data_IF_451250455801
#
_entry.id   IF_451250455801
#
_cell.length_a   1.000
_cell.length_b   1.000
_cell.length_c   1.000
_cell.angle_alpha   90.00
_cell.angle_beta   90.00
_cell.angle_gamma   90.00
#
_symmetry.space_group_name_H-M   'P 1'
#
loop_
_entity.id
_entity.type
_entity.pdbx_description
1 polymer ?
#
# COMPACT_ATOMS: atom_id res chain seq x y z
N UNK A 1 18.72 -27.03 -11.55
CA UNK A 1 17.37 -26.95 -11.18
C UNK A 1 16.57 -25.57 -10.63
N UNK A 2 15.73 -25.44 -11.38
CA UNK A 2 15.46 -24.00 -11.37
C UNK A 2 14.39 -24.52 -10.26
N UNK A 3 14.77 -24.16 -8.73
CA UNK A 3 13.40 -24.64 -8.05
C UNK A 3 12.24 -23.26 -8.53
N UNK A 4 11.12 -23.58 -8.70
CA UNK A 4 9.99 -22.85 -8.86
C UNK A 4 9.63 -22.15 -7.68
N UNK A 5 10.00 -20.62 -7.75
CA UNK A 5 10.01 -19.78 -6.74
C UNK A 5 8.75 -19.55 -6.06
N UNK A 6 8.81 -20.04 -4.68
CA UNK A 6 7.37 -19.70 -3.84
C UNK A 6 6.90 -18.53 -3.60
N UNK A 7 5.81 -17.85 -3.94
CA UNK A 7 5.37 -16.90 -4.13
C UNK A 7 3.48 -16.80 -3.28
N UNK A 8 3.95 -15.61 -2.30
CA UNK A 8 2.50 -15.84 -1.28
C UNK A 8 1.71 -14.26 -2.20
N UNK A 9 0.48 -14.10 -2.49
CA UNK A 9 -0.03 -13.32 -1.95
C UNK A 9 -0.63 -12.77 -0.88
N UNK A 10 -0.81 -11.51 -0.46
CA UNK A 10 -1.61 -11.28 1.28
C UNK A 10 -2.99 -9.84 0.73
N UNK A 11 -3.91 -10.19 0.91
CA UNK A 11 -5.17 -9.72 0.66
C UNK A 11 -5.83 -8.94 1.60
N UNK A 12 -5.73 -7.94 2.40
CA UNK A 12 -6.18 -7.18 3.62
C UNK A 12 -7.61 -7.01 2.86
N UNK A 13 -9.33 -7.99 3.73
CA UNK A 13 -10.18 -7.01 3.28
C UNK A 13 -11.14 -6.41 4.60
N UNK A 14 -11.53 -5.19 4.22
CA UNK A 14 -12.43 -4.20 4.76
C UNK A 14 -13.48 -4.00 4.01
N UNK A 15 -14.35 -4.36 4.53
CA UNK A 15 -15.69 -4.41 4.09
C UNK A 15 -16.03 -4.44 2.66
N UNK A 16 -15.62 -5.58 2.10
CA UNK A 16 -15.18 -6.37 1.04
C UNK A 16 -16.66 -6.02 0.06
N UNK A 17 -16.27 -5.46 -1.80
CA UNK A 17 -17.26 -6.13 -2.57
C UNK A 17 -16.97 -7.24 -3.00
N UNK A 18 -17.71 -8.25 -2.57
CA UNK A 18 -17.35 -9.48 -2.85
C UNK A 18 -17.45 -9.54 -4.30
N UNK A 19 -18.13 -9.48 -4.97
CA UNK A 19 -18.19 -9.35 -6.54
C UNK A 19 -16.88 -9.02 -7.43
N UNK A 20 -16.40 -8.53 -6.91
CA UNK A 20 -15.12 -7.86 -7.14
C UNK A 20 -13.69 -8.31 -6.80
N UNK A 21 -14.06 -9.51 -5.40
CA UNK A 21 -12.89 -9.87 -4.41
C UNK A 21 -12.97 -11.29 -5.54
N UNK A 22 -13.95 -11.89 -6.25
CA UNK A 22 -13.36 -12.96 -6.80
C UNK A 22 -13.28 -12.71 -7.51
N UNK A 23 -13.42 -11.74 -8.84
CA UNK A 23 -12.56 -11.18 -9.79
C UNK A 23 -11.28 -10.77 -9.79
N UNK A 24 -10.83 -10.73 -8.47
CA UNK A 24 -9.33 -10.57 -8.60
C UNK A 24 -8.30 -11.84 -7.65
N UNK A 25 -9.66 -12.96 -7.19
CA UNK A 25 -9.16 -14.25 -6.94
C UNK A 25 -8.55 -15.08 -8.30
N UNK A 26 -9.48 -14.64 -8.90
CA UNK A 26 -9.83 -16.02 -10.41
C UNK A 26 -8.27 -15.24 -11.12
N UNK A 27 -8.07 -14.09 -10.88
CA UNK A 27 -7.14 -13.43 -11.69
C UNK A 27 -5.78 -14.06 -10.91
N UNK A 28 -5.52 -13.55 -9.49
CA UNK A 28 -4.74 -14.05 -8.97
C UNK A 28 -4.16 -15.02 -8.42
N UNK A 29 -5.10 -15.77 -8.37
CA UNK A 29 -4.71 -17.46 -7.62
C UNK A 29 -4.01 -18.48 -8.59
N UNK A 30 -3.79 -18.27 -9.49
CA UNK A 30 -2.98 -19.17 -10.70
C UNK A 30 -1.67 -18.74 -11.03
N UNK A 31 -1.43 -17.20 -10.23
CA UNK A 31 -0.06 -16.39 -10.46
C UNK A 31 0.70 -16.53 -9.19
N UNK A 32 0.41 -17.14 -7.94
CA UNK A 32 1.14 -17.82 -6.76
C UNK A 32 0.58 -18.51 -6.39
N UNK A 33 1.66 -19.15 -5.48
CA UNK A 33 1.46 -20.39 -4.72
C UNK A 33 0.44 -20.96 -3.73
N UNK A 34 0.08 -19.11 -3.18
CA UNK A 34 -1.04 -19.31 -2.06
C UNK A 34 -1.47 -17.87 -1.80
N UNK A 35 -2.57 -18.08 -1.70
CA UNK A 35 -3.42 -16.54 -1.13
C UNK A 35 -3.72 -16.68 -0.08
N UNK A 36 -3.40 -15.56 0.88
CA UNK A 36 -3.55 -15.38 2.31
C UNK A 36 -4.64 -14.05 2.29
N UNK A 37 -5.96 -14.15 2.69
CA UNK A 37 -6.94 -13.20 2.99
C UNK A 37 -6.91 -13.30 4.44
N UNK A 38 -6.76 -12.04 4.95
CA UNK A 38 -7.10 -11.44 6.10
C UNK A 38 -8.17 -10.23 6.27
N UNK A 39 -9.80 -10.65 6.69
CA UNK A 39 -10.61 -10.19 6.68
C UNK A 39 -10.56 -9.05 8.17
N UNK A 40 -10.59 -7.78 8.10
CA UNK A 40 -10.06 -6.62 8.72
C UNK A 40 -11.13 -6.36 9.21
N UNK A 41 -12.14 -6.96 8.45
CA UNK A 41 -13.88 -6.10 8.85
C UNK A 41 -14.22 -6.58 10.55
N UNK A 42 -15.53 -5.41 10.71
CA UNK A 42 -16.20 -5.91 12.03
C UNK A 42 -17.22 -6.68 11.63
N UNK A 43 -17.93 -6.50 10.20
CA UNK A 43 -19.56 -7.10 9.85
C UNK A 43 -19.26 -8.48 9.17
N UNK A 44 -19.80 -9.52 9.59
CA UNK A 44 -19.82 -11.12 9.08
C UNK A 44 -19.73 -10.69 7.30
N UNK A 45 -19.07 -11.07 6.46
CA UNK A 45 -18.96 -11.17 5.08
C UNK A 45 -19.50 -12.54 4.90
N UNK A 46 -20.47 -13.11 4.41
CA UNK A 46 -20.17 -14.56 4.36
C UNK A 46 -19.55 -15.09 3.06
N UNK A 47 -18.15 -15.52 3.11
CA UNK A 47 -17.34 -15.96 2.32
C UNK A 47 -17.07 -16.65 2.18
N UNK A 48 -16.85 -17.18 0.31
CA UNK A 48 -16.89 -18.59 0.37
C UNK A 48 -15.97 -19.15 -0.48
N UNK A 49 -14.64 -19.85 -0.19
CA UNK A 49 -13.78 -19.82 -0.94
C UNK A 49 -13.08 -21.29 -1.31
N UNK A 50 -14.33 -22.16 -0.87
CA UNK A 50 -14.20 -23.66 -1.44
C UNK A 50 -13.69 -24.35 -2.75
N UNK A 51 -13.88 -23.53 -3.88
CA UNK A 51 -13.77 -23.28 -5.52
C UNK A 51 -11.75 -22.66 -5.56
N UNK A 52 -11.20 -22.68 -4.54
CA UNK A 52 -10.12 -22.16 -4.77
C UNK A 52 -8.86 -22.89 -3.73
N UNK A 53 -8.02 -23.91 -4.54
CA UNK A 53 -7.52 -24.88 -3.71
C UNK A 53 -5.97 -24.29 -2.88
N UNK A 54 -5.82 -23.11 -3.30
CA UNK A 54 -4.65 -22.05 -2.64
C UNK A 54 -4.87 -21.07 -1.73
N UNK A 55 -6.09 -20.93 -1.69
CA UNK A 55 -7.09 -19.84 -0.76
C UNK A 55 -7.29 -20.09 0.49
N UNK A 56 -6.27 -18.88 1.45
CA UNK A 56 -6.63 -19.36 2.84
C UNK A 56 -6.78 -18.00 3.39
N UNK A 57 -8.12 -18.30 4.35
CA UNK A 57 -8.77 -17.56 4.88
C UNK A 57 -9.01 -17.01 6.38
N UNK A 58 -8.47 -16.09 6.77
CA UNK A 58 -8.21 -15.61 8.13
C UNK A 58 -9.12 -14.72 8.55
N UNK A 59 -10.20 -14.25 9.81
CA UNK A 59 -11.30 -13.16 10.09
C UNK A 59 -10.85 -13.36 11.01
N UNK A 60 -10.42 -11.89 11.15
CA UNK A 60 -10.19 -11.47 12.68
C UNK A 60 -11.52 -10.63 13.54
N UNK A 61 -12.62 -10.40 13.02
CA UNK A 61 -13.70 -9.99 13.69
C UNK A 61 -13.78 -8.67 13.68
N UNK A 62 -12.92 -7.60 14.01
CA UNK A 62 -12.24 -6.62 14.75
C UNK A 62 -11.56 -5.95 13.59
N UNK A 63 -11.14 -4.22 13.17
CA UNK A 63 -10.35 -3.91 12.63
C UNK A 63 -9.18 -3.52 13.13
N UNK A 64 -7.88 -4.11 12.95
CA UNK A 64 -6.71 -3.98 13.89
C UNK A 64 -5.59 -2.86 12.63
N UNK A 65 -5.88 -2.61 11.85
CA UNK A 65 -5.71 -1.48 10.83
C UNK A 65 -4.60 -2.07 9.73
N UNK A 66 -4.16 -2.08 8.52
CA UNK A 66 -3.78 -2.40 7.36
C UNK A 66 -2.18 -3.02 7.97
N UNK A 67 -1.66 -2.35 8.38
CA UNK A 67 -0.36 -2.71 8.49
C UNK A 67 -0.34 -4.06 9.27
N UNK A 68 -0.98 -3.97 10.49
CA UNK A 68 -0.65 -5.23 11.77
C UNK A 68 -1.82 -6.18 10.99
N UNK A 69 -2.86 -6.28 10.29
CA UNK A 69 -3.13 -7.00 9.06
C UNK A 69 -2.35 -7.82 8.03
N UNK A 70 -1.95 -6.87 6.98
CA UNK A 70 -0.62 -7.58 6.39
C UNK A 70 0.54 -8.08 6.94
N UNK A 71 1.16 -7.58 8.43
CA UNK A 71 2.13 -8.66 8.59
C UNK A 71 1.78 -10.12 9.99
N UNK A 72 0.66 -9.89 9.75
CA UNK A 72 -0.04 -11.57 9.99
C UNK A 72 -0.19 -12.31 8.51
N UNK A 73 -0.38 -12.12 7.33
CA UNK A 73 -0.19 -12.96 6.12
C UNK A 73 1.39 -12.64 6.21
N UNK A 74 2.61 -11.96 6.37
CA UNK A 74 3.79 -11.49 6.71
C UNK A 74 4.20 -13.22 7.15
N UNK A 75 4.21 -13.40 8.70
CA UNK A 75 4.39 -14.24 9.21
C UNK A 75 4.05 -15.65 9.06
N UNK A 76 3.27 -15.68 8.21
CA UNK A 76 2.42 -16.91 7.51
C UNK A 76 3.49 -17.21 6.15
N UNK A 77 3.92 -15.96 6.07
CA UNK A 77 4.72 -16.32 4.28
C UNK A 77 6.00 -16.75 4.91
N UNK A 78 6.78 -16.60 5.93
CA UNK A 78 8.03 -16.37 6.35
C UNK A 78 9.22 -17.72 5.57
N UNK A 79 8.54 -18.89 5.09
CA UNK A 79 9.10 -19.38 4.47
C UNK A 79 8.97 -19.60 3.11
N UNK A 80 8.53 -18.44 2.55
CA UNK A 80 8.36 -18.03 0.78
C UNK A 80 9.46 -17.29 0.61
N UNK A 81 9.50 -17.16 -1.33
CA UNK A 81 10.75 -16.54 -1.46
C UNK A 81 10.30 -14.73 -1.58
N UNK A 82 9.24 -15.02 -1.86
CA UNK A 82 8.66 -13.57 -2.40
C UNK A 82 7.14 -13.20 -2.08
N UNK A 83 6.65 -11.97 -1.73
CA UNK A 83 5.35 -11.89 -1.24
C UNK A 83 4.73 -10.32 -2.09
N UNK A 84 3.65 -10.67 -2.83
CA UNK A 84 3.01 -9.65 -3.74
C UNK A 84 1.57 -9.08 -2.52
N UNK A 85 1.67 -8.08 -2.34
CA UNK A 85 0.21 -7.64 -1.71
C UNK A 85 -0.70 -7.11 -2.61
N UNK A 86 -1.72 -6.89 -2.48
CA UNK A 86 -2.37 -7.34 -3.41
C UNK A 86 -3.94 -6.20 -2.58
N UNK A 87 -4.43 -5.41 -3.06
CA UNK A 87 -5.65 -4.72 -2.52
C UNK A 87 -7.01 -4.86 -3.22
N UNK A 88 -7.91 -5.21 -1.95
CA UNK A 88 -8.88 -5.21 -2.45
C UNK A 88 -10.06 -5.03 -3.37
N UNK A 89 -9.64 -3.84 -4.29
CA UNK A 89 -10.22 -3.10 -5.26
C UNK A 89 -9.55 -3.06 -6.19
N UNK A 90 -8.26 -3.65 -6.78
CA UNK A 90 -7.44 -3.98 -7.67
C UNK A 90 -7.44 -4.77 -8.04
N UNK A 91 -7.63 -5.12 -9.88
CA UNK A 91 -7.43 -6.41 -10.51
C UNK A 91 -6.46 -6.52 -11.15
N UNK A 92 -5.43 -7.47 -10.93
CA UNK A 92 -4.18 -7.98 -11.04
C UNK A 92 -4.59 -8.32 -12.67
N UNK A 93 -3.65 -7.85 -14.21
CA UNK A 93 -3.76 -8.23 -15.48
C UNK A 93 -3.04 -9.95 -15.02
N UNK A 94 -3.39 -10.75 -16.15
CA UNK A 94 -2.93 -12.66 -16.01
C UNK A 94 -1.33 -12.36 -16.01
N UNK A 95 -0.51 -11.41 -16.48
CA UNK A 95 1.42 -11.41 -16.13
C UNK A 95 1.86 -10.51 -15.04
N UNK A 96 0.99 -10.67 -13.98
CA UNK A 96 1.00 -9.23 -12.87
C UNK A 96 2.88 -10.12 -12.48
N UNK A 97 2.19 -11.22 -11.87
CA UNK A 97 3.34 -11.84 -11.47
C UNK A 97 4.82 -12.19 -11.94
N UNK A 98 4.53 -13.10 -13.14
CA UNK A 98 6.01 -13.18 -13.93
C UNK A 98 6.76 -12.23 -14.41
N UNK A 99 5.88 -11.40 -14.54
CA UNK A 99 6.25 -9.76 -15.37
C UNK A 99 7.26 -9.36 -13.72
N UNK A 100 6.42 -9.23 -12.98
CA UNK A 100 7.33 -8.51 -11.79
C UNK A 100 8.72 -9.49 -11.02
N UNK A 101 8.37 -10.61 -11.27
CA UNK A 101 9.44 -11.64 -10.83
C UNK A 101 10.58 -11.29 -12.08
N UNK A 102 10.38 -11.46 -12.92
CA UNK A 102 11.21 -11.85 -14.02
C UNK A 102 12.38 -10.12 -13.45
N UNK A 103 11.39 -9.07 -13.61
CA UNK A 103 12.26 -7.94 -13.89
C UNK A 103 12.79 -7.81 -12.39
N UNK A 104 12.76 -8.37 -11.47
CA UNK A 104 13.00 -8.54 -9.81
C UNK A 104 14.01 -9.28 -9.74
N UNK A 105 14.18 -10.25 -10.92
CA UNK A 105 15.82 -11.53 -10.86
C UNK A 105 16.30 -10.62 -11.81
N UNK A 106 16.46 -10.33 -12.50
CA UNK A 106 16.84 -9.09 -13.59
C UNK A 106 17.57 -8.15 -12.48
N UNK A 107 17.18 -7.26 -12.27
CA UNK A 107 17.56 -6.55 -11.63
C UNK A 107 18.82 -6.80 -10.30
N UNK A 108 18.28 -7.93 -9.46
CA UNK A 108 19.62 -8.72 -8.48
C UNK A 108 20.50 -9.15 -9.41
N UNK A 109 20.39 -9.71 -10.83
CA UNK A 109 21.83 -9.84 -11.72
C UNK A 109 22.52 -9.00 -12.12
N UNK A 110 21.93 -7.82 -12.07
CA UNK A 110 22.21 -6.39 -12.37
C UNK A 110 22.96 -5.71 -10.48
N UNK A 111 23.36 -6.45 -9.85
CA UNK A 111 23.89 -6.60 -8.40
C UNK A 111 23.41 -5.11 -7.72
N UNK A 112 21.98 -5.17 -7.82
CA UNK A 112 20.94 -3.99 -7.18
C UNK A 112 20.33 -4.86 -5.76
N UNK A 113 20.27 -4.02 -5.30
CA UNK A 113 19.84 -4.55 -3.93
C UNK A 113 18.21 -4.44 -3.52
N UNK A 114 17.78 -4.90 -4.25
CA UNK A 114 16.29 -4.39 -4.77
C UNK A 114 14.80 -4.15 -3.31
N UNK A 115 14.31 -3.46 -3.47
CA UNK A 115 13.66 -3.31 -2.52
C UNK A 115 12.23 -3.83 -2.27
N UNK A 116 11.80 -3.16 -3.86
CA UNK A 116 10.43 -4.08 -4.07
C UNK A 116 10.39 -3.48 -5.57
N UNK A 117 9.48 -4.04 -6.59
CA UNK A 117 8.86 -4.07 -7.77
C UNK A 117 7.48 -3.95 -8.10
N UNK A 118 6.95 -2.95 -8.24
CA UNK A 118 5.56 -2.48 -8.86
C UNK A 118 5.22 -2.72 -10.01
N UNK A 119 3.94 -3.03 -10.46
CA UNK A 119 3.37 -2.44 -11.69
C UNK A 119 3.16 -0.97 -11.58
N UNK A 120 2.75 -0.29 -13.51
CA UNK A 120 2.52 1.04 -13.44
C UNK A 120 1.23 1.04 -13.00
N UNK A 121 1.00 1.98 -12.45
CA UNK A 121 -0.88 2.56 -11.99
C UNK A 121 -1.39 3.18 -13.38
N UNK A 122 -2.53 2.79 -13.20
CA UNK A 122 -3.46 2.82 -14.67
C UNK A 122 -4.27 3.39 -14.07
N UNK A 123 -5.31 4.44 -14.79
CA UNK A 123 -6.60 4.93 -14.17
C UNK A 123 -7.23 4.62 -15.23
N UNK A 124 -8.43 3.54 -15.22
CA UNK A 124 -9.31 3.14 -16.15
C UNK A 124 -10.62 4.20 -16.34
N UNK A 125 -10.57 5.03 -15.74
CA UNK A 125 -12.02 6.18 -15.28
C UNK A 125 -11.57 7.30 -16.62
N UNK A 126 -9.89 7.49 -16.17
CA UNK A 126 -9.81 8.69 -17.34
C UNK A 126 -8.55 8.07 -18.35
N UNK A 127 -8.70 6.56 -18.74
CA UNK A 127 -7.86 5.98 -19.60
C UNK A 127 -6.30 6.59 -19.91
N UNK A 128 -5.75 7.02 -18.80
CA UNK A 128 -4.34 7.59 -18.60
C UNK A 128 -3.74 6.61 -17.53
N UNK A 129 -2.19 6.59 -17.91
CA UNK A 129 -1.24 6.32 -17.11
C UNK A 129 -1.21 7.20 -15.88
N UNK A 130 -1.50 6.69 -14.47
CA UNK A 130 -0.81 7.70 -13.64
C UNK A 130 0.33 7.92 -13.08
N UNK A 131 0.56 9.52 -13.29
CA UNK A 131 2.49 9.96 -13.01
C UNK A 131 2.69 10.29 -11.86
N UNK A 132 2.19 10.05 -11.12
CA UNK A 132 2.62 10.81 -9.79
C UNK A 132 3.55 10.63 -9.59
N UNK A 133 3.72 9.12 -8.90
CA UNK A 133 4.81 9.02 -8.36
C UNK A 133 6.59 8.94 -9.19
N UNK A 134 5.89 8.61 -10.40
CA UNK A 134 7.12 8.93 -11.85
C UNK A 134 7.34 9.84 -11.99
N UNK A 135 6.82 11.23 -12.11
CA UNK A 135 7.44 12.07 -12.42
C UNK A 135 8.23 12.76 -11.35
N UNK A 136 9.09 11.93 -10.28
CA UNK A 136 10.18 12.04 -9.81
C UNK A 136 11.12 10.77 -9.80
N UNK A 137 10.55 10.06 -10.81
CA UNK A 137 11.67 8.69 -10.94
C UNK A 137 12.99 8.86 -11.86
N UNK A 138 13.56 8.16 -11.94
CA UNK A 138 14.52 7.91 -12.49
C UNK A 138 14.89 6.64 -13.67
N UNK A 139 14.75 6.53 -14.96
CA UNK A 139 14.35 5.56 -15.97
C UNK A 139 16.15 5.16 -16.34
N UNK A 140 16.12 3.50 -15.44
CA UNK A 140 17.20 2.99 -15.49
C UNK A 140 17.22 2.27 -16.79
N UNK A 141 16.13 1.58 -16.85
CA UNK A 141 16.17 0.93 -18.18
C UNK A 141 14.87 0.64 -19.17
N UNK A 142 15.03 0.47 -20.45
CA UNK A 142 13.58 0.85 -21.27
C UNK A 142 12.82 0.55 -20.41
N UNK A 143 12.41 -0.30 -19.65
CA UNK A 143 11.06 -0.79 -18.94
C UNK A 143 10.72 -0.70 -17.49
N UNK A 144 11.51 0.23 -16.61
CA UNK A 144 12.33 0.06 -15.51
C UNK A 144 12.34 1.53 -15.01
N UNK A 145 11.82 1.99 -14.32
CA UNK A 145 11.57 3.65 -13.34
C UNK A 145 11.76 3.11 -11.78
N UNK A 146 13.06 3.61 -11.78
CA UNK A 146 13.80 3.82 -10.29
C UNK A 146 13.01 4.65 -9.71
N UNK A 147 12.12 4.67 -8.54
CA UNK A 147 11.55 5.46 -7.54
C UNK A 147 11.69 5.88 -6.10
N UNK A 148 11.69 7.13 -5.46
CA UNK A 148 11.72 7.12 -3.72
C UNK A 148 11.02 5.86 -3.03
N UNK A 149 9.60 5.80 -3.69
CA UNK A 149 8.75 4.50 -2.82
C UNK A 149 7.96 4.01 -3.64
N UNK A 150 7.30 3.11 -3.30
CA UNK A 150 6.15 2.51 -3.29
C UNK A 150 4.78 2.04 -2.84
N UNK A 151 3.94 1.95 -2.98
CA UNK A 151 2.71 1.69 -2.80
C UNK A 151 2.82 0.08 -2.84
N UNK A 152 1.88 -0.56 -0.93
CA UNK A 152 2.14 -1.83 -1.30
C UNK A 152 1.18 -2.34 -2.35
N UNK A 153 0.12 -1.33 -2.71
CA UNK A 153 -0.88 -2.37 -3.93
C UNK A 153 0.18 -2.77 -5.25
N UNK A 154 -0.01 -4.14 -5.02
CA UNK A 154 0.86 -5.12 -6.54
C UNK A 154 2.09 -4.86 -6.35
N UNK A 155 2.60 -4.61 -5.04
CA UNK A 155 4.43 -4.60 -4.94
C UNK A 155 4.55 -5.90 -4.59
N UNK A 156 5.86 -6.28 -5.36
CA UNK A 156 6.42 -7.70 -5.12
C UNK A 156 7.48 -7.25 -4.44
N UNK A 157 7.97 -7.94 -3.38
CA UNK A 157 9.07 -8.20 -2.11
C UNK A 157 9.40 -9.28 -2.15
N UNK A 158 10.82 -9.54 -1.71
CA UNK A 158 11.62 -10.43 -1.00
C UNK A 158 11.11 -11.02 0.36
N UNK A 159 10.79 -11.91 0.73
CA UNK A 159 10.92 -12.14 2.20
C UNK A 159 11.72 -12.06 3.16
N UNK A 160 12.96 -12.20 2.84
CA UNK A 160 14.15 -11.83 3.19
C UNK A 160 14.31 -10.42 2.91
N UNK A 161 14.08 -9.19 2.82
CA UNK A 161 13.97 -8.02 2.77
C UNK A 161 12.86 -8.06 4.21
N UNK A 162 12.43 -8.32 4.85
CA UNK A 162 11.55 -8.08 5.81
C UNK A 162 11.74 -8.61 7.14
N UNK A 163 13.13 -9.78 7.06
CA UNK A 163 13.81 -10.33 7.87
C UNK A 163 14.97 -9.55 8.11
N UNK A 164 15.48 -8.49 7.12
CA UNK A 164 17.01 -7.73 7.37
C UNK A 164 15.76 -6.19 7.38
N UNK A 165 14.94 -5.66 7.22
CA UNK A 165 14.09 -4.21 7.54
C UNK A 165 13.43 -4.16 8.91
N UNK A 166 12.50 -5.13 8.83
CA UNK A 166 11.67 -5.69 9.64
C UNK A 166 10.30 -5.38 9.21
N UNK A 167 9.12 -5.79 9.85
CA UNK A 167 7.71 -6.40 9.65
C UNK A 167 7.41 -4.53 9.25
N UNK A 168 5.79 -4.32 8.92
CA UNK A 168 5.33 -2.97 8.65
C UNK A 168 5.34 -2.60 9.91
N UNK A 169 5.30 -1.07 9.88
CA UNK A 169 4.81 -0.57 11.53
C UNK A 169 3.54 -0.42 11.84
N UNK A 170 2.98 -1.33 12.68
CA UNK A 170 1.57 -1.70 12.63
C UNK A 170 0.97 -0.16 13.72
N UNK A 171 1.50 0.28 14.21
CA UNK A 171 1.79 1.57 14.85
C UNK A 171 0.87 2.37 14.42
N UNK A 172 1.34 2.72 12.85
CA UNK A 172 0.61 3.27 12.32
C UNK A 172 -0.28 2.92 11.34
N UNK A 173 -0.97 1.84 12.02
CA UNK A 173 -2.49 1.41 11.66
C UNK A 173 -3.08 1.37 9.62
N UNK A 174 -2.77 2.90 9.13
CA UNK A 174 -3.00 3.03 8.43
C UNK A 174 -2.86 4.54 7.12
N UNK A 175 -2.54 4.68 6.65
CA UNK A 175 -1.54 5.83 6.22
C UNK A 175 -0.36 6.01 6.19
N UNK A 176 0.94 6.29 5.21
CA UNK A 176 2.35 6.24 5.16
C UNK A 176 2.76 4.81 5.40
N UNK A 177 2.00 3.41 5.47
CA UNK A 177 2.98 2.50 5.89
C UNK A 177 3.75 2.23 5.16
N UNK A 178 3.29 1.90 4.04
CA UNK A 178 3.93 1.29 2.96
C UNK A 178 5.66 2.20 2.68
N UNK A 179 5.15 3.61 2.71
CA UNK A 179 6.10 4.86 2.75
C UNK A 179 7.20 4.56 3.51
N UNK A 180 6.47 4.08 5.31
CA UNK A 180 8.05 4.27 5.57
C UNK A 180 8.54 2.98 5.57
N UNK A 181 8.05 1.75 5.25
CA UNK A 181 8.95 0.98 5.00
C UNK A 181 9.68 0.88 4.53
N UNK A 182 9.51 1.72 2.79
CA UNK A 182 10.30 2.07 1.70
C UNK A 182 11.66 2.90 2.29
N UNK A 183 11.40 3.98 2.87
CA UNK A 183 12.05 4.89 3.79
C UNK A 183 13.22 3.78 4.81
N UNK A 184 12.71 3.50 5.62
CA UNK A 184 13.42 2.34 6.42
C UNK A 184 14.25 1.50 6.01
N UNK A 185 13.92 0.71 4.53
CA UNK A 185 14.69 -0.17 3.68
C UNK A 185 15.62 0.34 3.00
N UNK A 186 15.56 1.71 2.83
CA UNK A 186 16.70 2.48 1.94
C UNK A 186 17.93 2.93 3.20
N UNK A 187 17.15 3.42 4.00
CA UNK A 187 18.31 3.56 5.86
C UNK A 187 19.23 2.32 6.11
N UNK A 188 18.23 0.77 6.21
CA UNK A 188 19.10 0.03 6.48
C UNK A 188 19.74 -0.64 5.92
N UNK A 189 19.86 -0.38 4.46
CA UNK A 189 20.45 -1.61 3.58
C UNK A 189 20.53 -0.72 2.12
N UNK A 190 19.82 0.58 1.69
CA UNK A 190 20.38 1.14 0.84
C UNK A 190 19.05 0.70 -0.24
N UNK A 191 18.04 0.16 0.12
CA UNK A 191 17.71 -1.00 -1.10
C UNK A 191 16.52 0.26 -1.86
N UNK A 192 16.38 -0.01 -3.15
CA UNK A 192 15.95 0.55 -4.20
C UNK A 192 14.41 0.26 -4.80
N UNK A 193 13.81 0.76 -5.32
CA UNK A 193 12.22 0.56 -5.59
C UNK A 193 11.76 0.83 -7.22
N UNK A 194 11.21 -0.09 -7.33
CA UNK A 194 11.21 -0.10 -8.95
C UNK A 194 9.71 0.19 -9.71
N UNK A 195 9.48 0.87 -10.58
CA UNK A 195 8.31 0.50 -11.51
C UNK A 195 8.21 -0.07 -12.69
N UNK A 196 7.80 -1.31 -12.68
CA UNK A 196 7.59 -1.99 -13.87
C UNK A 196 6.73 -1.32 -15.10
N UNK A 197 7.06 -1.07 -16.30
CA UNK A 197 6.54 -0.11 -17.28
C UNK A 197 5.44 -1.25 -18.01
N UNK A 198 6.03 -2.04 -18.36
CA UNK A 198 5.36 -3.32 -18.78
C UNK A 198 3.97 -3.66 -18.59
N UNK A 199 3.83 -3.47 -17.53
CA UNK A 199 2.65 -4.43 -16.85
C UNK A 199 1.85 -3.14 -16.30
N UNK A 200 0.45 -2.70 -16.55
CA UNK A 200 -0.32 -1.97 -15.78
C UNK A 200 -1.38 -2.38 -14.60
N UNK A 201 -2.07 -2.29 -13.23
CA UNK A 201 -1.85 -1.98 -12.61
C UNK A 201 -3.76 -1.40 -12.77
N UNK A 202 -4.41 -1.71 -13.15
CA UNK A 202 -5.53 -0.89 -13.75
C UNK A 202 -6.30 -0.93 -11.87
N UNK A 203 -6.18 0.61 -11.30
CA UNK A 203 -7.16 1.00 -9.87
C UNK A 203 -7.93 2.09 -10.34
N UNK A 204 -9.03 1.80 -9.43
CA UNK A 204 -10.30 2.54 -9.40
C UNK A 204 -9.93 3.38 -8.31
N UNK A 205 -10.01 4.72 -8.79
CA UNK A 205 -9.53 6.02 -7.76
C UNK A 205 -10.78 5.93 -7.34
N UNK A 206 -11.31 6.15 -5.61
CA UNK A 206 -12.38 6.08 -5.18
C UNK A 206 -13.36 6.99 -5.59
N UNK A 207 -14.47 6.86 -6.01
CA UNK A 207 -15.83 8.09 -5.95
C UNK A 207 -15.88 8.78 -5.24
N UNK A 208 -15.43 9.98 -5.09
CA UNK A 208 -15.43 11.36 -4.13
C UNK A 208 -14.77 12.67 -4.23
N UNK A 209 -14.69 12.25 -5.77
CA UNK A 209 -13.65 13.67 -6.43
C UNK A 209 -14.81 14.83 -6.32
N UNK A 210 -14.25 15.90 -5.10
CA UNK A 210 -15.03 17.32 -5.29
C UNK A 210 -13.97 18.03 -6.09
N UNK A 211 -14.53 19.03 -7.80
CA UNK A 211 -14.22 19.93 -7.79
C UNK A 211 -13.69 21.40 -7.33
N UNK A 212 -12.72 21.51 -6.95
CA UNK A 212 -12.62 22.87 -6.73
C UNK A 212 -11.85 23.52 -7.22
N UNK A 213 -11.79 24.82 -7.45
CA UNK A 213 -10.99 25.62 -8.74
C UNK A 213 -10.37 24.90 -9.74
N UNK A 214 -11.19 23.85 -9.95
CA UNK A 214 -10.65 22.78 -11.72
C UNK A 214 -9.88 21.99 -11.38
N UNK A 215 -9.49 21.53 -10.14
CA UNK A 215 -8.52 20.47 -9.46
C UNK A 215 -9.51 19.60 -8.94
N UNK A 216 -9.41 18.07 -8.98
CA UNK A 216 -9.81 17.22 -8.34
C UNK A 216 -9.54 16.95 -6.91
N UNK A 217 -9.70 17.57 -5.82
CA UNK A 217 -9.36 17.23 -4.51
C UNK A 217 -10.73 15.67 -4.24
N UNK A 218 -9.57 14.73 -3.40
CA UNK A 218 -9.99 13.84 -2.96
C UNK A 218 -10.27 14.09 -1.51
N UNK A 219 -11.08 13.73 -1.27
CA UNK A 219 -11.61 14.30 0.28
C UNK A 219 -11.56 13.11 1.60
N UNK A 220 -10.89 12.62 1.81
CA UNK A 220 -11.05 11.29 3.00
C UNK A 220 -11.89 11.84 4.13
N UNK A 221 -12.74 10.27 4.15
CA UNK A 221 -13.21 10.52 5.03
C UNK A 221 -12.99 10.93 6.48
N UNK A 222 -13.56 11.69 7.37
CA UNK A 222 -12.75 12.34 8.51
C UNK A 222 -12.39 11.08 9.69
N UNK A 223 -12.93 10.04 10.02
CA UNK A 223 -11.85 9.63 10.34
C UNK A 223 -10.20 9.04 10.02
N UNK A 224 -9.89 8.90 8.88
CA UNK A 224 -8.57 9.12 8.12
C UNK A 224 -7.83 10.15 8.41
N UNK A 225 -8.48 11.19 8.63
CA UNK A 225 -7.53 12.80 8.51
C UNK A 225 -6.82 12.48 9.91
N UNK A 226 -7.68 11.98 11.13
CA UNK A 226 -6.66 12.03 12.32
C UNK A 226 -5.87 10.75 11.87
N UNK A 227 -5.62 9.33 11.43
CA UNK A 227 -4.57 8.87 11.37
C UNK A 227 -3.48 9.85 10.19
N UNK A 228 -3.98 10.36 9.04
CA UNK A 228 -3.29 11.14 8.40
C UNK A 228 -1.94 12.18 9.69
N UNK A 229 -3.00 12.83 10.04
CA UNK A 229 -2.13 13.93 11.15
C UNK A 229 -1.47 13.21 12.38
N UNK A 230 -1.65 12.31 12.83
CA UNK A 230 -1.14 11.33 13.80
C UNK A 230 0.36 10.78 13.10
N UNK A 231 0.05 9.91 12.16
CA UNK A 231 0.94 9.43 11.78
C UNK A 231 2.20 10.70 10.86
N UNK A 232 1.83 11.75 10.47
CA UNK A 232 2.30 12.84 10.14
C UNK A 232 3.74 13.44 11.05
N UNK A 233 3.20 13.78 12.25
CA UNK A 233 3.41 14.28 13.71
C UNK A 233 4.91 12.59 14.32
N UNK A 234 4.18 11.43 14.03
CA UNK A 234 4.95 10.64 14.54
C UNK A 234 6.05 10.36 13.83
N UNK A 235 6.27 10.73 12.14
CA UNK A 235 7.00 10.41 11.32
C UNK A 235 7.93 11.91 11.15
N UNK A 236 7.39 12.40 11.53
CA UNK A 236 8.63 14.17 11.41
C UNK A 236 9.65 13.78 12.23
N UNK A 237 9.87 13.18 13.55
CA UNK A 237 10.78 12.72 14.19
C UNK A 237 11.67 11.70 13.88
N UNK A 238 11.39 11.11 12.92
CA UNK A 238 12.43 9.55 11.93
C UNK A 238 13.31 10.34 10.91
N UNK A 239 14.62 9.68 11.35
CA UNK A 239 15.52 10.79 10.73
C UNK A 239 15.62 10.11 9.30
N UNK A 240 15.09 8.60 9.07
CA UNK A 240 15.50 7.89 7.52
C UNK A 240 13.86 8.33 6.97
N UNK A 241 12.77 9.45 7.20
CA UNK A 241 11.95 9.51 6.72
C UNK A 241 12.78 10.84 5.61
N UNK A 242 11.99 11.21 4.52
CA UNK A 242 12.74 12.23 3.56
C UNK A 242 12.30 14.13 3.93
N UNK A 243 13.48 14.68 4.12
CA UNK A 243 13.18 15.84 4.37
C UNK A 243 12.06 16.67 3.49
N UNK A 244 11.58 16.51 2.10
CA UNK A 244 11.22 16.71 1.14
C UNK A 244 9.69 15.97 1.45
N UNK A 245 9.33 15.31 1.71
CA UNK A 245 8.61 14.65 2.26
C UNK A 245 7.52 15.19 3.52
N UNK A 246 8.37 15.34 4.37
CA UNK A 246 7.90 15.89 5.69
C UNK A 246 7.32 17.44 5.19
N UNK A 247 8.63 18.09 4.49
CA UNK A 247 7.77 19.72 4.20
C UNK A 247 6.82 20.07 3.42
N UNK A 248 6.78 18.74 2.41
CA UNK A 248 5.79 18.95 1.87
C UNK A 248 4.07 18.49 2.07
N UNK A 249 4.17 17.75 2.86
CA UNK A 249 2.87 17.36 3.83
C UNK A 249 2.86 18.45 4.82
N UNK A 250 3.75 18.88 6.04
CA UNK A 250 3.52 19.81 6.45
C UNK A 250 2.62 21.09 5.92
N UNK A 251 2.67 21.76 4.51
CA UNK A 251 2.29 22.39 3.91
C UNK A 251 1.07 22.01 3.63
N UNK A 252 0.70 20.62 3.34
CA UNK A 252 -0.65 20.23 2.80
C UNK A 252 -1.36 19.89 4.03
N UNK A 253 -1.01 19.78 5.21
CA UNK A 253 -1.81 19.35 6.51
C UNK A 253 -2.17 20.91 6.94
N UNK A 254 -1.57 21.70 6.99
CA UNK A 254 -1.51 23.13 7.68
C UNK A 254 -2.58 23.80 6.86
N UNK A 255 -2.93 23.81 5.39
CA UNK A 255 -3.79 24.17 4.74
C UNK A 255 -4.76 22.99 4.55
N UNK A 256 -4.89 22.04 4.97
CA UNK A 256 -5.79 21.21 5.49
C UNK A 256 -6.64 21.85 6.67
N UNK A 257 -5.96 22.02 7.66
CA UNK A 257 -6.76 21.71 8.96
C UNK A 257 -7.39 22.70 8.94
N UNK A 258 -6.64 24.33 8.22
CA UNK A 258 -8.01 25.26 8.55
C UNK A 258 -8.44 25.44 7.22
N UNK A 259 -8.97 25.19 6.08
CA UNK A 259 -9.69 24.74 5.22
C UNK A 259 -10.66 24.00 4.96
N UNK A 260 -10.49 22.81 5.74
CA UNK A 260 -11.67 21.75 5.86
C UNK A 260 -12.57 22.15 6.85
N UNK A 261 -12.33 22.47 7.85
CA UNK A 261 -13.44 22.88 8.95
C UNK A 261 -13.98 24.00 8.41
N UNK A 262 -13.67 25.05 7.44
CA UNK A 262 -14.80 25.91 6.76
C UNK A 262 -15.62 25.41 5.58
N UNK A 263 -14.79 24.91 4.61
CA UNK A 263 -15.37 24.98 3.44
C UNK A 263 -15.59 23.19 2.68
N UNK A 264 -15.54 22.84 4.00
CA UNK A 264 -16.02 21.36 3.61
C UNK A 264 -17.33 20.50 4.28
N UNK A 265 -18.48 19.57 3.83
CA UNK A 265 -19.08 19.22 4.87
C UNK A 265 -18.85 18.45 5.92
N UNK A 266 -19.43 18.54 6.94
CA UNK A 266 -18.91 17.86 8.03
C UNK A 266 -17.61 18.62 8.88
N UNK A 267 -17.36 20.00 8.83
CA UNK A 267 -16.05 20.44 8.61
C UNK A 267 -15.59 20.23 10.05
N UNK A 268 -16.26 20.84 11.50
CA UNK A 268 -16.32 20.83 12.82
C UNK A 268 -15.66 18.96 13.14
N UNK A 269 -16.48 18.28 12.27
CA UNK A 269 -15.55 16.86 12.17
C UNK A 269 -14.13 16.23 11.31
N UNK A 270 -14.01 17.32 11.01
CA UNK A 270 -12.50 17.20 10.72
C UNK A 270 -11.89 17.98 11.05
N UNK A 271 -12.42 19.11 11.72
CA UNK A 271 -11.22 19.82 13.07
C UNK A 271 -10.92 18.67 13.98
N UNK A 272 -11.96 18.13 14.70
CA UNK A 272 -11.88 17.23 15.97
C UNK A 272 -10.78 16.41 15.66
N UNK A 273 -10.71 15.47 14.49
CA UNK A 273 -10.17 14.59 14.04
C UNK A 273 -8.77 14.96 13.74
N UNK A 274 -8.59 16.02 12.91
CA UNK A 274 -7.57 16.26 12.85
C UNK A 274 -6.42 17.03 14.05
N UNK A 275 -7.25 17.70 14.99
CA UNK A 275 -7.08 17.76 16.46
C UNK A 275 -6.58 17.03 17.06
N UNK A 276 -7.11 15.89 17.29
CA UNK A 276 -6.92 14.81 17.83
C UNK A 276 -5.40 14.36 17.88
N UNK A 277 -6.17 14.14 16.17
CA UNK A 277 -4.80 13.45 15.39
C UNK A 277 -3.15 13.77 15.59
N UNK A 278 -3.18 15.25 16.01
CA UNK A 278 -2.24 15.87 16.20
C UNK A 278 -1.81 15.74 17.76
N UNK A 279 -2.19 15.59 18.52
CA UNK A 279 -2.33 15.77 19.95
C UNK A 279 -2.21 14.24 20.41
N UNK A 280 -2.72 13.04 19.32
CA UNK A 280 -2.08 11.85 19.71
C UNK A 280 -0.86 11.27 19.22
N UNK A 281 -0.54 12.27 18.36
CA UNK A 281 0.96 11.93 17.79
C UNK A 281 1.54 12.43 18.17
N UNK A 282 1.63 13.56 18.90
CA UNK A 282 2.68 13.54 19.76
C UNK A 282 3.24 12.74 20.98
N UNK A 283 1.78 12.33 21.51
CA UNK A 283 2.08 10.87 22.59
C UNK A 283 2.28 9.78 21.85
N UNK A 284 3.04 9.65 20.79
CA UNK A 284 3.10 8.59 20.40
C UNK A 284 2.76 7.63 20.75
N UNK A 285 1.15 7.65 20.13
CA UNK A 285 -0.09 6.84 20.11
C UNK A 285 -0.34 6.07 18.98
N UNK A 286 -0.36 4.22 19.44
CA UNK A 286 -0.58 3.74 18.45
C UNK A 286 -1.75 3.17 18.56
N UNK A 287 -2.34 1.86 17.15
CA UNK A 287 -3.32 1.48 16.46
C UNK A 287 -4.41 2.55 16.35
N UNK A 288 -5.74 1.73 16.75
CA UNK A 288 -6.77 2.37 16.24
C UNK A 288 -6.84 3.91 17.55
N UNK A 289 -7.81 4.92 16.63
CA UNK A 289 -8.46 5.90 17.84
C UNK A 289 -8.76 5.84 18.64
#
# INVERSE_FOLDING_TARGET
MNLEKKIGCIIVLYNPNVSMLFKILNEISNQVSTVYIVDNSTKDSCLDFSNYSNVIFEKLGNNIGIASAQNIGLNFFKDYDYILFLDQDSIPPENLVPTLLKNYLFLLNENIDVGAVGPRPFNRGENKKYEGSIKKGKRIYHNTTEVGELISSSSLIAVENFNKVGLLEDGLFIDAVDHEWCWRAKAIGNYRFFIIEDVLLSHQLGEGDKKFLGVNIHIPAPIRTYYQFRNYIKLLNRNYVPFYWKFSNGIKYFIKYFYYPIFVDEGKKYMKYMSKGVYDGFKNKNGSI
#
